data_IF_432003765986
#
_entry.id   IF_432003765986
#
_cell.length_a   1.000
_cell.length_b   1.000
_cell.length_c   1.000
_cell.angle_alpha   90.00
_cell.angle_beta   90.00
_cell.angle_gamma   90.00
#
_symmetry.space_group_name_H-M   'P 1'
#
loop_
_entity.id
_entity.type
_entity.pdbx_description
1 polymer ?
#
# COMPACT_ATOMS: atom_id res chain seq x y z
N UNK A 1 36.58 -45.16 20.56
CA UNK A 1 36.87 -44.72 22.21
C UNK A 1 35.04 -43.89 22.53
N UNK A 2 34.55 -44.80 22.86
CA UNK A 2 33.94 -44.58 24.50
C UNK A 2 34.22 -42.99 25.20
N UNK A 3 32.96 -42.32 25.57
CA UNK A 3 32.11 -42.51 26.46
C UNK A 3 30.98 -41.68 26.20
N UNK A 4 29.49 -41.78 26.02
CA UNK A 4 28.51 -42.07 27.44
C UNK A 4 28.46 -40.95 28.33
N UNK A 5 27.33 -40.37 28.76
CA UNK A 5 26.24 -40.35 29.31
C UNK A 5 25.88 -39.27 30.41
N UNK A 6 25.04 -38.62 30.64
CA UNK A 6 24.13 -38.75 31.93
C UNK A 6 23.00 -37.93 31.50
N UNK A 7 21.51 -38.58 31.50
CA UNK A 7 20.34 -38.19 32.12
C UNK A 7 20.42 -37.66 33.34
N UNK A 8 19.54 -36.91 34.07
CA UNK A 8 18.67 -36.57 35.01
C UNK A 8 17.24 -36.00 34.64
N UNK A 9 16.49 -36.66 35.15
CA UNK A 9 15.03 -36.51 35.66
C UNK A 9 14.87 -35.66 37.20
N UNK A 10 14.11 -35.18 37.24
CA UNK A 10 13.74 -35.25 38.65
C UNK A 10 12.46 -34.08 38.21
N UNK A 11 11.35 -34.13 38.29
CA UNK A 11 10.00 -34.72 39.26
C UNK A 11 9.61 -33.40 40.31
N UNK A 12 8.15 -33.14 39.87
CA UNK A 12 7.15 -33.07 40.85
C UNK A 12 7.08 -32.32 42.10
N UNK A 13 6.24 -31.14 42.40
CA UNK A 13 5.22 -30.84 43.52
C UNK A 13 4.28 -30.17 43.34
N UNK A 14 3.23 -30.55 43.20
CA UNK A 14 2.06 -30.02 43.64
C UNK A 14 1.43 -29.56 45.10
N UNK A 15 1.53 -28.59 45.15
CA UNK A 15 0.66 -28.13 46.60
C UNK A 15 -0.46 -27.16 46.25
N UNK A 16 -1.78 -27.66 46.20
CA UNK A 16 -3.23 -27.05 46.40
C UNK A 16 -3.28 -26.82 47.96
N UNK A 17 -3.86 -25.91 48.26
CA UNK A 17 -4.59 -25.19 49.50
C UNK A 17 -5.85 -24.66 48.98
N UNK A 18 -6.85 -25.12 49.70
CA UNK A 18 -8.58 -24.60 49.76
C UNK A 18 -8.39 -24.24 51.38
N UNK A 19 -9.03 -23.82 51.63
CA UNK A 19 -10.19 -22.88 52.71
C UNK A 19 -10.79 -21.66 52.31
N UNK A 20 -11.85 -21.56 52.56
CA UNK A 20 -13.01 -21.34 52.71
C UNK A 20 -13.55 -21.12 54.40
N UNK A 21 -14.08 -20.23 54.57
CA UNK A 21 -15.43 -19.98 55.46
C UNK A 21 -15.58 -18.59 56.15
N UNK A 22 -16.36 -17.77 55.61
CA UNK A 22 -17.69 -17.17 56.56
C UNK A 22 -17.68 -15.82 57.80
N UNK A 23 -18.00 -15.86 57.45
CA UNK A 23 -18.96 -15.17 58.94
C UNK A 23 -19.15 -13.32 59.16
N UNK A 24 -20.73 -13.57 58.83
CA UNK A 24 -21.48 -12.35 60.21
C UNK A 24 -21.36 -10.75 59.87
N UNK A 25 -22.34 -10.29 59.09
CA UNK A 25 -23.74 -9.29 59.23
C UNK A 25 -23.60 -8.36 60.19
N UNK A 26 -23.81 -6.85 60.19
CA UNK A 26 -24.79 -5.91 60.56
C UNK A 26 -24.60 -4.70 60.13
N UNK A 27 -25.55 -3.79 59.52
CA UNK A 27 -25.94 -2.94 59.47
C UNK A 27 -25.21 -1.51 59.92
N UNK A 28 -25.49 -0.35 59.66
CA UNK A 28 -26.13 0.47 59.87
C UNK A 28 -26.33 2.10 58.64
N UNK A 29 -27.21 2.41 58.15
CA UNK A 29 -27.39 3.41 56.87
C UNK A 29 -26.83 4.60 57.67
N UNK A 30 -26.51 5.20 56.65
CA UNK A 30 -26.03 6.27 56.66
C UNK A 30 -26.83 7.64 55.86
N UNK A 31 -27.31 7.94 54.99
CA UNK A 31 -27.50 8.95 53.96
C UNK A 31 -26.73 9.83 53.70
N UNK A 32 -26.02 9.95 52.94
CA UNK A 32 -25.21 11.07 52.03
C UNK A 32 -25.20 11.42 51.02
N UNK A 33 -26.37 12.07 49.90
CA UNK A 33 -26.31 12.10 48.25
C UNK A 33 -25.18 13.10 48.19
N UNK A 34 -24.45 12.05 47.47
CA UNK A 34 -23.55 13.75 46.40
C UNK A 34 -23.71 13.45 45.18
N UNK A 35 -24.26 14.33 44.72
CA UNK A 35 -24.49 14.72 43.40
C UNK A 35 -23.14 14.28 42.50
N UNK A 36 -22.93 12.77 42.13
CA UNK A 36 -21.27 12.59 41.23
C UNK A 36 -22.17 12.67 39.90
N UNK A 37 -21.37 13.38 39.17
CA UNK A 37 -21.78 12.97 37.16
C UNK A 37 -21.42 11.65 36.78
N UNK A 38 -22.98 10.87 36.82
CA UNK A 38 -22.91 9.49 36.00
C UNK A 38 -21.66 9.57 35.02
N UNK A 39 -20.62 9.46 34.97
CA UNK A 39 -20.02 9.37 33.28
C UNK A 39 -20.53 7.74 33.62
N UNK A 40 -20.60 7.68 32.46
CA UNK A 40 -20.99 6.59 31.72
C UNK A 40 -19.47 5.66 31.18
N UNK A 41 -19.69 4.59 32.07
CA UNK A 41 -18.75 3.57 31.95
C UNK A 41 -19.15 2.43 31.26
N UNK A 42 -19.04 3.11 30.37
CA UNK A 42 -18.97 2.28 29.01
C UNK A 42 -18.16 1.00 29.16
N UNK A 43 -18.47 -0.74 28.91
CA UNK A 43 -17.57 -1.51 28.65
C UNK A 43 -16.33 -1.25 27.36
N UNK A 44 -14.80 -0.84 28.36
CA UNK A 44 -13.96 -0.75 27.29
C UNK A 44 -13.96 -1.79 26.07
N UNK A 45 -14.28 -1.94 24.89
CA UNK A 45 -14.10 -2.18 23.33
C UNK A 45 -12.85 -2.14 22.70
N UNK A 46 -11.71 -3.20 22.10
CA UNK A 46 -10.72 -2.74 21.54
C UNK A 46 -11.37 -3.00 20.03
N UNK A 47 -10.68 -2.09 19.07
CA UNK A 47 -10.62 -3.02 17.65
C UNK A 47 -9.40 -2.83 16.85
N UNK A 48 -9.39 -4.00 16.66
CA UNK A 48 -7.89 -4.18 16.11
C UNK A 48 -7.77 -4.37 14.62
N UNK A 49 -7.11 -3.18 14.13
CA UNK A 49 -6.29 -2.57 12.73
C UNK A 49 -5.39 -3.27 12.37
N UNK A 50 -5.55 -3.88 11.22
CA UNK A 50 -4.83 -4.68 10.50
C UNK A 50 -4.54 -3.88 8.88
N UNK A 51 -3.11 -3.41 8.94
CA UNK A 51 -2.60 -2.68 7.58
C UNK A 51 -1.79 -3.15 6.97
N UNK A 52 -1.24 -1.89 5.77
CA UNK A 52 -0.09 -2.47 5.26
C UNK A 52 1.11 -1.27 4.94
N UNK A 53 0.43 -0.28 5.36
CA UNK A 53 1.31 0.87 5.10
C UNK A 53 2.18 1.58 6.14
N UNK A 54 3.59 1.03 5.88
CA UNK A 54 4.66 1.01 6.29
C UNK A 54 4.95 2.90 7.25
N UNK A 55 4.82 3.54 5.92
CA UNK A 55 5.03 5.16 5.97
C UNK A 55 3.81 6.13 7.08
N UNK A 56 2.90 5.17 7.21
CA UNK A 56 2.21 6.04 8.36
C UNK A 56 1.82 5.35 9.95
N UNK A 57 3.27 4.46 9.95
CA UNK A 57 3.02 3.97 11.42
C UNK A 57 3.12 4.83 12.48
N UNK A 58 3.81 5.80 12.54
CA UNK A 58 4.19 6.58 13.76
C UNK A 58 3.11 7.48 13.92
N UNK A 59 2.99 7.92 12.66
CA UNK A 59 1.61 9.10 13.06
C UNK A 59 0.55 8.52 12.98
N UNK A 60 0.21 7.34 13.33
CA UNK A 60 -1.04 6.10 13.08
C UNK A 60 -1.01 6.26 14.71
N UNK A 61 0.54 5.77 15.17
CA UNK A 61 0.31 5.47 16.53
C UNK A 61 0.21 6.71 17.49
N UNK A 62 0.59 7.99 17.01
CA UNK A 62 0.38 9.28 17.56
C UNK A 62 -1.35 9.40 17.68
N UNK A 63 -2.06 9.30 16.46
CA UNK A 63 -3.23 9.46 15.97
C UNK A 63 -3.89 8.51 17.11
N UNK A 64 -3.99 7.27 17.35
CA UNK A 64 -4.20 6.42 18.53
C UNK A 64 -4.38 6.92 19.79
N UNK A 65 -3.35 7.46 20.27
CA UNK A 65 -3.03 8.49 21.21
C UNK A 65 -4.29 9.55 21.49
N UNK A 66 -4.25 10.17 20.58
CA UNK A 66 -5.74 11.14 20.26
C UNK A 66 -7.50 10.71 20.74
N UNK A 67 -7.25 9.65 19.60
CA UNK A 67 -8.31 9.19 19.69
C UNK A 67 -9.28 8.85 20.37
N UNK A 68 -7.73 8.05 21.53
CA UNK A 68 -8.61 7.22 22.74
C UNK A 68 -8.80 7.45 23.77
N UNK A 69 -8.48 9.86 23.35
CA UNK A 69 -8.31 10.48 24.65
C UNK A 69 -10.05 11.13 24.48
N UNK A 70 -10.08 11.59 23.14
CA UNK A 70 -11.57 11.93 22.77
C UNK A 70 -12.94 10.69 22.96
N UNK A 71 -12.65 9.57 22.91
CA UNK A 71 -13.01 7.97 22.96
C UNK A 71 -12.59 7.02 23.83
N UNK A 72 -12.55 7.43 25.04
CA UNK A 72 -11.73 6.27 26.30
C UNK A 72 -12.33 5.36 26.06
N UNK A 73 -13.69 4.87 25.59
CA UNK A 73 -14.26 3.29 26.18
C UNK A 73 -13.72 2.67 24.67
N UNK A 74 -12.88 3.24 23.78
CA UNK A 74 -12.56 2.94 22.55
C UNK A 74 -11.31 2.75 22.53
N UNK A 75 -10.19 1.38 22.54
CA UNK A 75 -8.93 1.37 22.34
C UNK A 75 -8.65 0.75 20.85
N UNK A 76 -7.37 0.96 20.71
CA UNK A 76 -6.92 0.83 19.24
C UNK A 76 -6.06 -0.53 18.95
N UNK A 77 -6.03 -1.38 18.74
CA UNK A 77 -4.82 -2.21 18.50
C UNK A 77 -4.60 -2.79 17.61
N UNK A 78 -3.44 -1.88 16.85
CA UNK A 78 -2.96 -1.36 15.27
C UNK A 78 -1.59 -2.51 14.88
N UNK A 79 -1.73 -3.35 14.22
CA UNK A 79 -1.06 -4.14 13.53
C UNK A 79 -0.24 -3.80 12.04
N UNK A 80 0.77 -3.64 11.57
CA UNK A 80 0.76 -3.20 10.54
C UNK A 80 1.93 -4.22 9.75
N UNK A 81 1.51 -5.06 8.33
CA UNK A 81 2.10 -5.99 7.63
C UNK A 81 2.64 -5.25 6.15
N UNK A 82 3.63 -4.81 6.10
CA UNK A 82 4.85 -4.45 5.17
C UNK A 82 5.90 -4.66 4.46
N UNK A 83 6.41 -3.69 3.45
CA UNK A 83 7.68 -3.20 3.48
C UNK A 83 8.29 -4.97 2.74
N UNK A 84 7.79 -5.52 2.16
CA UNK A 84 8.05 -6.45 1.67
C UNK A 84 7.42 -7.95 2.01
N UNK A 85 6.57 -7.81 3.17
CA UNK A 85 5.64 -8.91 3.87
C UNK A 85 4.65 -9.03 3.03
N UNK A 86 4.45 -10.65 2.64
CA UNK A 86 2.97 -10.70 1.96
C UNK A 86 1.77 -10.18 3.47
N UNK A 87 1.26 -9.66 3.27
CA UNK A 87 -0.06 -8.64 4.27
C UNK A 87 -1.30 -9.71 3.86
N UNK A 88 -1.32 -10.22 2.33
CA UNK A 88 -2.26 -10.60 2.10
C UNK A 88 -2.67 -12.36 2.81
N UNK A 89 -1.37 -12.89 2.45
CA UNK A 89 -0.98 -13.95 3.55
C UNK A 89 -1.32 -14.42 4.89
N UNK A 90 -0.91 -13.14 5.42
CA UNK A 90 -1.05 -12.87 6.87
C UNK A 90 -2.45 -12.64 7.31
N UNK A 91 -3.05 -11.49 6.55
CA UNK A 91 -4.79 -11.45 6.69
C UNK A 91 -5.72 -12.66 6.46
N UNK A 92 -5.25 -13.39 5.38
CA UNK A 92 -5.85 -15.12 5.93
C UNK A 92 -5.66 -15.81 6.84
N UNK A 93 -4.67 -15.65 7.04
CA UNK A 93 -3.97 -16.61 7.96
C UNK A 93 -4.63 -15.79 9.52
N UNK A 94 -4.86 -14.69 9.47
CA UNK A 94 -5.57 -14.00 11.38
C UNK A 94 -6.74 -14.76 10.72
N UNK A 95 -7.66 -14.72 9.73
CA UNK A 95 -9.13 -15.29 9.30
C UNK A 95 -9.30 -16.28 9.43
N UNK A 96 -8.15 -17.37 9.38
CA UNK A 96 -8.28 -18.98 9.38
C UNK A 96 -8.09 -19.19 10.73
N UNK A 97 -6.79 -18.26 11.93
CA UNK A 97 -7.06 -18.53 13.05
C UNK A 97 -8.38 -18.34 14.27
N UNK A 98 -8.91 -17.46 13.74
CA UNK A 98 -10.17 -16.57 14.42
C UNK A 98 -9.75 -15.56 15.33
N UNK A 99 -8.17 -14.88 14.86
CA UNK A 99 -8.01 -13.67 15.18
C UNK A 99 -8.26 -12.59 14.25
N UNK A 100 -9.16 -13.10 13.68
CA UNK A 100 -9.67 -11.72 13.09
C UNK A 100 -9.87 -10.38 13.02
N UNK A 101 -8.93 -9.46 11.81
CA UNK A 101 -9.26 -8.11 12.57
C UNK A 101 -10.37 -7.57 12.55
N UNK A 102 -10.79 -5.81 13.06
CA UNK A 102 -11.94 -5.48 13.10
C UNK A 102 -11.97 -4.97 11.72
N UNK A 103 -10.63 -3.90 11.75
CA UNK A 103 -10.53 -3.35 10.47
C UNK A 103 -9.67 -3.94 9.83
N UNK A 104 -9.38 -3.98 8.17
CA UNK A 104 -8.08 -4.42 7.37
C UNK A 104 -8.36 -3.57 5.95
N UNK A 105 -7.15 -3.30 5.72
CA UNK A 105 -6.58 -3.11 4.36
C UNK A 105 -7.08 -3.95 2.96
N UNK A 106 -7.87 -3.29 2.63
CA UNK A 106 -8.42 -3.90 1.02
C UNK A 106 -8.27 -3.23 0.07
N UNK A 107 -7.62 -3.40 -1.31
CA UNK A 107 -7.40 -2.99 -2.70
C UNK A 107 -8.32 -2.84 -3.54
N UNK A 108 -9.31 -3.15 -2.84
CA UNK A 108 -10.56 -3.21 -4.17
C UNK A 108 -10.83 -3.91 -5.21
N UNK A 109 -11.50 -3.44 -5.97
CA UNK A 109 -12.19 -4.81 -7.18
C UNK A 109 -11.78 -6.41 -6.89
N UNK A 110 -10.67 -6.83 -7.25
CA UNK A 110 -10.78 -8.26 -7.01
C UNK A 110 -10.55 -8.71 -5.96
N UNK A 111 -10.10 -8.29 -4.83
CA UNK A 111 -9.77 -8.14 -3.35
C UNK A 111 -11.39 -7.77 -2.69
N UNK A 112 -12.03 -6.78 -3.03
CA UNK A 112 -13.11 -7.05 -2.69
C UNK A 112 -14.40 -7.93 -3.20
N UNK A 113 -14.26 -8.26 -3.93
CA UNK A 113 -14.79 -9.51 -4.46
C UNK A 113 -14.02 -11.15 -3.47
N UNK A 114 -12.97 -10.78 -3.01
CA UNK A 114 -12.81 -12.05 -2.44
C UNK A 114 -12.77 -12.23 -0.98
N UNK A 115 -13.01 -11.09 -0.59
CA UNK A 115 -13.08 -10.97 0.84
C UNK A 115 -15.00 -10.03 1.31
N UNK A 116 -15.88 -10.43 0.24
CA UNK A 116 -17.10 -9.91 -0.02
C UNK A 116 -18.07 -10.29 0.90
N UNK A 117 -18.01 -11.42 1.43
CA UNK A 117 -18.58 -11.87 2.51
C UNK A 117 -18.66 -11.95 3.78
N UNK A 118 -17.06 -11.13 4.13
CA UNK A 118 -16.59 -10.86 4.95
C UNK A 118 -16.72 -9.05 5.53
N UNK A 119 -17.31 -8.09 3.98
CA UNK A 119 -17.18 -6.65 4.40
C UNK A 119 -18.75 -6.37 5.12
N UNK A 120 -17.90 -5.42 5.76
CA UNK A 120 -19.83 -4.34 6.73
C UNK A 120 -20.20 -3.59 5.50
N UNK A 121 -21.44 -3.36 5.22
CA UNK A 121 -21.99 -2.24 4.24
C UNK A 121 -21.74 -0.99 4.57
N UNK A 122 -21.28 -0.09 4.01
CA UNK A 122 -20.58 1.15 4.92
C UNK A 122 -21.44 1.94 4.35
N UNK A 123 -22.19 2.21 3.44
CA UNK A 123 -23.20 2.96 2.45
C UNK A 123 -24.18 4.26 3.64
N UNK A 124 -24.50 3.99 4.26
CA UNK A 124 -25.18 4.92 5.79
C UNK A 124 -23.52 5.71 6.35
N UNK A 125 -22.77 5.42 6.30
CA UNK A 125 -21.77 6.22 6.82
C UNK A 125 -21.61 7.84 6.05
N UNK A 126 -21.72 9.08 6.85
CA UNK A 126 -21.87 10.36 6.65
C UNK A 126 -21.20 10.44 5.45
N UNK A 127 -19.74 10.22 5.58
CA UNK A 127 -18.61 11.00 4.91
C UNK A 127 -18.78 9.79 3.14
N UNK A 128 -19.31 9.31 3.03
CA UNK A 128 -19.72 8.39 1.70
C UNK A 128 -20.26 9.55 0.48
N UNK A 129 -20.72 10.03 1.20
CA UNK A 129 -21.39 11.45 -0.04
C UNK A 129 -20.36 11.96 -0.66
N UNK A 130 -19.28 12.37 0.50
CA UNK A 130 -18.26 13.22 -0.08
C UNK A 130 -16.86 12.28 -0.64
N UNK A 131 -16.73 10.96 -1.02
CA UNK A 131 -16.20 10.64 -1.63
C UNK A 131 -16.11 11.00 -3.30
N UNK A 132 -14.52 11.17 -4.16
CA UNK A 132 -14.07 11.50 -5.23
C UNK A 132 -15.01 10.37 -6.01
N UNK A 133 -15.20 10.54 -7.31
CA UNK A 133 -15.83 9.29 -8.11
C UNK A 133 -14.45 8.09 -7.93
N UNK A 134 -13.25 8.68 -8.69
CA UNK A 134 -11.83 7.76 -8.64
C UNK A 134 -11.92 7.25 -7.43
N UNK A 135 -11.83 7.47 -5.95
CA UNK A 135 -11.93 7.12 -4.88
C UNK A 135 -12.96 6.26 -4.51
N UNK A 136 -13.86 5.96 -5.34
CA UNK A 136 -15.00 5.50 -4.51
C UNK A 136 -15.34 4.35 -5.72
N UNK A 137 -14.78 4.21 -6.64
CA UNK A 137 -15.12 3.14 -7.37
C UNK A 137 -14.63 1.71 -7.00
N UNK A 138 -13.21 1.79 -6.62
CA UNK A 138 -12.76 0.38 -6.15
C UNK A 138 -13.64 -0.39 -4.73
N UNK A 139 -14.56 0.30 -4.29
CA UNK A 139 -15.14 -0.25 -2.83
C UNK A 139 -16.26 0.14 -3.26
N UNK A 140 -17.16 0.17 -4.36
CA UNK A 140 -18.20 0.28 -4.99
C UNK A 140 -19.14 -1.00 -5.66
N UNK A 141 -20.05 -1.73 -4.88
CA UNK A 141 -20.53 -2.75 -5.94
C UNK A 141 -22.13 -2.60 -5.76
N UNK A 142 -23.33 -2.53 -6.38
CA UNK A 142 -24.49 -2.68 -6.61
C UNK A 142 -24.98 -1.83 -5.92
N UNK A 143 -24.47 -0.16 -5.80
CA UNK A 143 -24.70 0.68 -5.89
C UNK A 143 -24.45 0.97 -4.28
N UNK A 144 -23.53 -0.17 -3.32
CA UNK A 144 -23.31 -0.01 -1.94
C UNK A 144 -21.52 0.02 -1.93
N UNK A 145 -21.61 1.20 -1.18
CA UNK A 145 -19.80 1.28 -0.35
C UNK A 145 -19.33 0.34 0.99
N UNK A 146 -18.22 -0.38 0.69
CA UNK A 146 -17.53 -1.76 1.29
C UNK A 146 -16.13 -0.77 2.00
N UNK A 147 -15.74 0.50 1.85
CA UNK A 147 -14.44 0.37 2.22
C UNK A 147 -14.22 2.07 2.37
N UNK A 148 -13.80 2.41 3.31
CA UNK A 148 -13.17 3.76 3.22
C UNK A 148 -11.52 3.62 2.69
N UNK A 149 -11.52 4.57 1.28
CA UNK A 149 -10.40 4.78 0.84
C UNK A 149 -9.65 5.72 1.67
N UNK A 150 -7.88 5.76 1.73
CA UNK A 150 -7.45 6.18 2.48
C UNK A 150 -6.96 7.21 2.02
N UNK A 151 -6.32 7.45 1.01
CA UNK A 151 -6.06 8.24 0.08
C UNK A 151 -5.94 7.66 -1.32
N UNK A 152 -5.37 8.81 -2.56
CA UNK A 152 -4.60 8.41 -3.85
C UNK A 152 -3.45 8.47 -3.99
N UNK A 153 -3.06 7.44 -5.07
CA UNK A 153 -1.83 7.16 -4.76
C UNK A 153 -1.36 7.08 -6.52
N UNK A 154 -0.23 8.12 -6.76
CA UNK A 154 0.34 7.78 -8.27
C UNK A 154 1.62 7.08 -8.27
N UNK A 155 2.00 6.61 -9.49
CA UNK A 155 3.34 5.45 -9.03
C UNK A 155 3.70 5.92 -10.36
N UNK A 156 5.41 5.94 -10.30
CA UNK A 156 5.95 6.70 -11.30
C UNK A 156 7.37 6.43 -11.09
N UNK A 157 8.23 7.45 -12.44
CA UNK A 157 9.65 7.56 -11.45
C UNK A 157 9.09 8.87 -11.01
N UNK A 158 10.34 8.57 -9.54
CA UNK A 158 10.63 9.47 -8.90
C UNK A 158 11.93 10.02 -9.20
N UNK A 159 12.03 11.68 -9.47
CA UNK A 159 13.54 12.09 -9.56
C UNK A 159 13.75 13.41 -9.14
N UNK A 160 15.27 13.08 -9.11
CA UNK A 160 16.10 14.72 -8.43
C UNK A 160 16.15 15.77 -9.41
N UNK A 161 15.19 16.45 -9.18
CA UNK A 161 15.28 17.82 -9.92
C UNK A 161 16.75 18.54 -10.31
N UNK A 162 17.34 18.21 -9.16
CA UNK A 162 18.96 19.00 -9.50
C UNK A 162 19.94 17.88 -10.12
N UNK A 163 19.88 16.97 -9.92
CA UNK A 163 20.50 15.95 -10.45
C UNK A 163 20.41 16.08 -12.00
N UNK A 164 18.96 16.03 -12.33
CA UNK A 164 18.56 16.48 -13.79
C UNK A 164 19.23 17.60 -14.53
N UNK A 165 19.07 18.85 -13.65
CA UNK A 165 19.42 20.08 -13.60
C UNK A 165 21.14 20.27 -14.24
N UNK A 166 21.72 19.26 -13.30
CA UNK A 166 23.14 19.25 -13.20
C UNK A 166 23.62 18.29 -14.45
N UNK A 167 22.92 17.59 -15.00
CA UNK A 167 23.18 16.78 -16.09
C UNK A 167 22.25 17.64 -17.62
N UNK A 168 22.07 18.84 -16.74
CA UNK A 168 21.69 19.77 -18.25
C UNK A 168 20.11 18.72 -18.75
N UNK A 169 19.44 17.96 -18.19
CA UNK A 169 18.13 17.75 -18.42
C UNK A 169 16.96 18.46 -17.94
N UNK A 170 16.09 18.73 -19.04
CA UNK A 170 15.67 20.37 -18.64
C UNK A 170 14.00 19.86 -18.57
N UNK A 171 13.95 19.16 -19.31
CA UNK A 171 12.60 18.44 -18.88
C UNK A 171 12.34 16.63 -19.16
N UNK A 172 11.33 16.17 -18.07
CA UNK A 172 11.20 15.24 -18.53
C UNK A 172 11.17 14.13 -19.16
N UNK A 173 11.50 12.72 -19.24
CA UNK A 173 11.25 11.97 -20.71
C UNK A 173 10.03 11.29 -20.97
N UNK A 174 9.87 11.48 -21.85
CA UNK A 174 8.58 11.42 -22.14
C UNK A 174 8.42 9.95 -23.53
N UNK A 175 9.69 9.06 -23.66
CA UNK A 175 10.01 8.33 -24.48
C UNK A 175 10.62 7.44 -23.92
N UNK A 176 11.22 6.01 -24.18
CA UNK A 176 12.20 5.03 -23.70
C UNK A 176 13.38 5.99 -24.69
N UNK A 177 13.59 6.19 -25.73
CA UNK A 177 14.78 6.91 -26.08
C UNK A 177 14.89 8.07 -25.25
N UNK A 178 14.20 9.02 -25.01
CA UNK A 178 14.90 10.10 -24.25
C UNK A 178 15.29 9.65 -23.07
N UNK A 179 14.46 8.27 -22.24
CA UNK A 179 14.40 7.84 -21.05
C UNK A 179 16.41 7.24 -20.93
N UNK A 180 16.64 6.88 -21.90
CA UNK A 180 17.59 6.36 -22.22
C UNK A 180 18.94 7.25 -22.14
N UNK A 181 18.29 8.52 -22.71
CA UNK A 181 19.79 9.80 -23.04
C UNK A 181 19.38 10.24 -21.62
N UNK A 182 18.56 10.32 -20.99
CA UNK A 182 18.45 11.08 -19.60
C UNK A 182 19.70 10.30 -18.99
N UNK A 183 19.38 8.67 -18.68
CA UNK A 183 20.83 7.81 -18.23
C UNK A 183 21.90 8.19 -18.44
N UNK A 184 22.37 8.31 -19.87
CA UNK A 184 23.59 8.41 -19.91
C UNK A 184 23.60 9.86 -19.90
N UNK A 185 23.31 10.53 -19.81
CA UNK A 185 23.83 12.01 -19.22
C UNK A 185 24.08 11.96 -17.81
N UNK A 186 23.62 11.56 -16.98
CA UNK A 186 23.32 11.07 -15.62
C UNK A 186 24.88 10.48 -15.25
N UNK A 187 25.00 9.41 -16.20
CA UNK A 187 26.70 8.57 -16.27
C UNK A 187 27.50 9.68 -16.50
N UNK A 188 27.26 10.60 -17.12
CA UNK A 188 28.77 11.42 -17.62
C UNK A 188 28.81 12.30 -16.42
N UNK A 189 27.87 12.38 -15.72
CA UNK A 189 28.11 13.20 -14.26
C UNK A 189 28.32 12.20 -13.18
N UNK A 190 28.74 11.26 -13.50
CA UNK A 190 29.24 10.03 -12.04
C UNK A 190 28.40 9.82 -11.23
N UNK A 191 26.66 10.20 -11.92
CA UNK A 191 25.33 9.81 -10.95
C UNK A 191 24.91 8.33 -11.86
N UNK A 192 24.72 7.14 -10.79
CA UNK A 192 23.52 6.36 -11.06
C UNK A 192 22.13 6.53 -11.45
N UNK A 193 21.92 6.54 -12.76
CA UNK A 193 20.61 6.63 -13.17
C UNK A 193 19.09 6.33 -12.14
N UNK A 194 19.48 4.67 -12.57
CA UNK A 194 18.76 4.40 -11.54
C UNK A 194 18.55 3.11 -10.17
N UNK A 195 18.04 3.62 -9.01
CA UNK A 195 17.63 3.10 -8.10
C UNK A 195 16.49 2.01 -7.89
N UNK A 196 17.55 0.61 -7.85
CA UNK A 196 16.51 -0.59 -7.93
C UNK A 196 16.15 -1.47 -7.18
N UNK A 197 15.13 -1.63 -6.49
CA UNK A 197 14.53 -2.56 -5.29
C UNK A 197 13.95 -4.02 -5.80
N UNK A 198 14.44 -4.55 -6.74
CA UNK A 198 13.82 -5.72 -7.43
C UNK A 198 13.54 -6.47 -6.78
N UNK A 199 14.55 -6.88 -5.46
CA UNK A 199 14.00 -7.78 -4.63
C UNK A 199 12.64 -7.55 -3.95
N UNK A 200 12.17 -6.49 -4.21
CA UNK A 200 10.79 -5.91 -3.88
C UNK A 200 9.75 -6.90 -4.91
N UNK A 201 9.14 -7.59 -4.42
CA UNK A 201 7.98 -7.91 -5.27
C UNK A 201 7.01 -7.52 -6.26
N UNK A 202 6.25 -6.34 -4.80
CA UNK A 202 5.15 -5.28 -5.27
C UNK A 202 5.52 -4.22 -6.22
N UNK A 203 7.21 -4.21 -6.68
CA UNK A 203 7.76 -2.99 -7.28
C UNK A 203 7.63 -3.67 -8.49
N UNK A 204 7.95 -4.64 -8.90
CA UNK A 204 7.53 -5.63 -10.17
C UNK A 204 6.20 -6.02 -10.38
N UNK A 205 5.56 -6.82 -9.72
CA UNK A 205 4.55 -7.45 -9.84
C UNK A 205 3.06 -6.72 -9.81
N UNK A 206 3.41 -5.12 -9.30
CA UNK A 206 2.03 -4.74 -9.15
C UNK A 206 2.49 -3.67 -10.00
N UNK A 207 3.69 -2.28 -9.47
CA UNK A 207 3.86 -1.06 -10.16
C UNK A 207 4.18 -1.22 -11.64
N UNK A 208 5.34 -1.87 -11.64
CA UNK A 208 6.26 -1.53 -12.72
C UNK A 208 5.37 -2.41 -13.87
N UNK A 209 4.64 -4.03 -13.64
CA UNK A 209 4.24 -4.64 -15.35
C UNK A 209 2.60 -3.96 -15.50
N UNK A 210 1.76 -3.10 -14.63
CA UNK A 210 0.72 -2.78 -14.62
C UNK A 210 0.61 -1.58 -15.54
N UNK A 211 1.80 -0.98 -16.38
CA UNK A 211 2.00 0.01 -17.54
C UNK A 211 1.86 -0.90 -18.38
N UNK A 212 2.34 -1.93 -18.76
CA UNK A 212 1.91 -3.36 -19.90
C UNK A 212 0.52 -3.07 -19.87
N UNK A 213 -0.19 -3.39 -19.00
CA UNK A 213 -1.47 -3.51 -18.72
C UNK A 213 -2.14 -2.99 -19.00
N UNK A 214 -2.12 -1.41 -18.64
CA UNK A 214 -2.70 0.08 -18.90
C UNK A 214 -2.64 0.74 -20.11
N UNK A 215 -1.54 0.46 -20.75
CA UNK A 215 -1.46 0.58 -22.71
C UNK A 215 -1.78 -0.36 -23.80
N UNK A 216 -2.69 -1.35 -22.95
CA UNK A 216 -3.49 -2.24 -24.17
C UNK A 216 -4.55 -1.30 -24.71
N UNK A 217 -4.81 -1.55 -25.64
CA UNK A 217 -6.29 -0.51 -26.79
C UNK A 217 -7.77 -0.63 -25.33
N UNK A 218 -7.62 -1.68 -25.09
CA UNK A 218 -9.36 -2.14 -24.05
C UNK A 218 -8.53 -2.80 -22.68
N UNK A 219 -7.82 -2.39 -21.49
CA UNK A 219 -7.47 -2.92 -20.82
C UNK A 219 -8.13 -4.11 -19.88
N UNK A 220 -9.34 -3.55 -19.83
CA UNK A 220 -10.74 -4.46 -19.25
C UNK A 220 -11.37 -5.86 -20.42
N UNK A 221 -11.11 -5.43 -21.24
CA UNK A 221 -11.59 -6.14 -22.66
C UNK A 221 -9.80 -7.31 -21.88
N UNK A 222 -9.11 -7.18 -22.40
CA UNK A 222 -7.58 -7.59 -21.88
C UNK A 222 -7.29 -8.55 -20.77
N UNK A 223 -8.07 -7.81 -19.92
CA UNK A 223 -7.65 -8.54 -18.77
C UNK A 223 -9.23 -9.97 -18.15
N UNK A 224 -10.14 -9.61 -19.01
CA UNK A 224 -11.49 -10.70 -19.07
C UNK A 224 -10.94 -11.53 -20.47
N UNK A 225 -10.53 -11.55 -21.46
CA UNK A 225 -9.84 -12.19 -22.06
C UNK A 225 -8.61 -13.22 -21.65
N UNK A 226 -7.98 -12.70 -20.77
CA UNK A 226 -6.98 -13.46 -20.03
C UNK A 226 -7.65 -14.59 -19.24
N UNK A 227 -8.50 -13.79 -18.26
CA UNK A 227 -9.72 -15.05 -17.65
C UNK A 227 -10.18 -15.65 -18.53
N UNK A 228 -10.63 -15.86 -19.65
CA UNK A 228 -11.09 -16.82 -20.71
C UNK A 228 -10.76 -17.59 -21.72
N UNK A 229 -9.52 -16.85 -21.27
CA UNK A 229 -8.26 -17.49 -22.51
C UNK A 229 -8.46 -17.36 -24.11
N UNK A 230 -8.66 -16.02 -24.13
CA UNK A 230 -9.05 -15.19 -24.93
C UNK A 230 -8.26 -14.31 -25.72
N UNK A 231 -7.52 -13.71 -24.70
CA UNK A 231 -6.29 -12.87 -24.62
C UNK A 231 -5.06 -14.09 -24.57
N UNK A 232 -4.06 -13.47 -24.56
CA UNK A 232 -2.65 -13.81 -24.17
C UNK A 232 -1.41 -12.72 -24.09
N UNK A 233 -0.69 -12.74 -22.76
CA UNK A 233 0.79 -11.99 -22.34
C UNK A 233 2.04 -12.59 -23.54
N UNK A 234 1.65 -13.98 -24.06
CA UNK A 234 2.87 -14.49 -24.87
C UNK A 234 2.56 -13.54 -26.25
N UNK A 235 3.95 -13.09 -26.90
CA UNK A 235 3.92 -12.22 -28.15
C UNK A 235 2.96 -10.88 -28.03
N UNK A 236 2.55 -10.65 -26.99
CA UNK A 236 1.74 -8.80 -26.57
C UNK A 236 3.03 -7.78 -26.97
N UNK A 237 3.03 -6.85 -27.93
CA UNK A 237 3.83 -5.53 -27.80
C UNK A 237 3.91 -5.02 -26.70
N UNK A 238 3.27 -4.55 -26.02
CA UNK A 238 3.59 -3.63 -24.77
C UNK A 238 3.90 -4.56 -23.62
N UNK A 239 4.05 -6.14 -23.41
CA UNK A 239 4.68 -6.49 -22.40
C UNK A 239 6.47 -6.59 -22.76
N UNK A 240 6.06 -6.63 -24.46
CA UNK A 240 7.74 -6.43 -24.86
C UNK A 240 8.39 -4.87 -24.76
N UNK A 241 7.47 -3.96 -24.95
CA UNK A 241 8.41 -2.66 -24.96
C UNK A 241 8.63 -2.43 -23.19
N UNK A 242 7.57 -3.11 -22.20
CA UNK A 242 7.58 -3.03 -20.83
C UNK A 242 8.94 -3.58 -20.31
N UNK A 243 9.46 -4.89 -20.73
CA UNK A 243 10.65 -5.53 -20.83
C UNK A 243 11.74 -5.14 -21.44
N UNK A 244 11.67 -3.89 -22.25
CA UNK A 244 12.94 -2.86 -23.05
C UNK A 244 12.97 -1.79 -21.57
N UNK A 245 11.86 -1.51 -21.12
CA UNK A 245 12.35 -0.42 -20.00
C UNK A 245 13.09 -1.12 -19.14
N UNK A 246 12.76 -2.40 -18.66
CA UNK A 246 13.20 -3.55 -17.39
C UNK A 246 14.75 -3.28 -17.57
N UNK A 247 15.14 -3.73 -18.99
CA UNK A 247 16.28 -3.85 -19.38
C UNK A 247 17.12 -2.60 -18.81
N UNK A 248 16.60 -1.65 -19.59
CA UNK A 248 17.33 -0.15 -20.03
C UNK A 248 17.56 0.13 -18.02
N UNK A 249 16.38 0.18 -17.09
CA UNK A 249 16.62 0.36 -15.92
C UNK A 249 17.80 -0.44 -15.28
N UNK A 250 17.68 -1.61 -15.51
CA UNK A 250 19.04 -2.83 -15.24
C UNK A 250 20.07 -2.30 -15.47
N UNK A 251 20.19 -2.00 -17.00
CA UNK A 251 21.56 -1.84 -17.45
C UNK A 251 22.14 -0.26 -16.63
N UNK A 252 21.55 0.37 -16.42
CA UNK A 252 21.78 2.08 -16.01
C UNK A 252 21.51 1.93 -14.55
N UNK A 253 21.39 1.18 -13.84
CA UNK A 253 21.07 1.39 -12.67
C UNK A 253 22.17 0.65 -11.58
N UNK A 254 21.89 0.94 -10.22
CA UNK A 254 22.89 0.13 -9.32
C UNK A 254 23.38 -1.45 -9.16
N UNK A 255 24.35 -2.11 -9.43
CA UNK A 255 24.54 -3.54 -8.78
C UNK A 255 23.64 -4.00 -8.10
N UNK A 256 23.37 -5.69 -8.53
CA UNK A 256 22.47 -6.13 -7.60
C UNK A 256 21.61 -5.92 -7.30
N UNK A 257 20.27 -5.42 -8.56
CA UNK A 257 19.14 -4.84 -7.82
C UNK A 257 18.10 -5.85 -7.03
N UNK A 258 18.38 -7.56 -7.66
CA UNK A 258 17.47 -8.00 -7.09
C UNK A 258 17.55 -8.56 -4.95
N UNK A 259 19.08 -8.17 -4.91
CA UNK A 259 19.22 -7.93 -3.43
C UNK A 259 19.12 -6.64 -2.43
N UNK A 260 18.59 -5.43 -3.29
CA UNK A 260 18.42 -3.73 -3.31
C UNK A 260 16.58 -4.14 -2.68
N UNK A 261 16.55 -4.02 -1.09
CA UNK A 261 15.40 -3.72 -0.55
C UNK A 261 15.18 -2.23 -1.06
N UNK A 262 13.79 -1.57 -0.54
CA UNK A 262 12.80 -0.89 -0.58
C UNK A 262 13.84 0.42 0.32
N UNK A 263 13.87 0.25 1.19
CA UNK A 263 15.31 1.00 2.09
C UNK A 263 16.11 1.14 1.69
N UNK A 264 16.64 0.30 1.43
CA UNK A 264 18.58 0.67 0.60
C UNK A 264 17.90 1.16 -0.67
N UNK A 265 17.07 1.38 -1.35
CA UNK A 265 17.06 2.16 -2.84
C UNK A 265 16.18 3.77 -2.25
N UNK A 266 15.52 3.53 -1.24
CA UNK A 266 15.19 4.63 -1.15
C UNK A 266 16.40 5.64 -0.62
N UNK A 267 17.62 5.17 0.66
CA UNK A 267 18.31 5.77 1.06
C UNK A 267 19.57 6.15 -0.33
N UNK A 268 19.71 5.50 -1.23
CA UNK A 268 20.38 5.72 -2.01
C UNK A 268 19.95 6.66 -2.85
N UNK A 269 18.57 7.30 -3.26
CA UNK A 269 17.86 8.06 -3.89
C UNK A 269 17.76 9.18 -2.79
N UNK A 270 17.49 9.42 -1.65
CA UNK A 270 17.47 10.45 -0.97
C UNK A 270 19.25 11.15 -0.82
N UNK A 271 19.95 9.99 -0.48
CA UNK A 271 21.58 10.50 -0.69
C UNK A 271 22.18 10.99 -1.94
N UNK A 272 21.36 11.43 -2.96
CA UNK A 272 21.72 11.68 -4.17
C UNK A 272 22.61 10.41 -4.95
N UNK A 273 22.35 9.63 -4.53
CA UNK A 273 24.01 8.21 -5.31
C UNK A 273 22.68 8.13 -6.74
N UNK A 274 21.26 7.61 -6.81
CA UNK A 274 21.07 7.77 -7.80
C UNK A 274 20.01 8.58 -8.42
N UNK A 275 19.91 8.90 -9.28
CA UNK A 275 18.75 9.88 -9.93
C UNK A 275 17.45 9.61 -10.22
N UNK A 276 17.07 8.49 -10.13
CA UNK A 276 15.70 8.08 -10.31
C UNK A 276 14.99 7.12 -9.59
N UNK A 277 14.33 6.17 -9.14
CA UNK A 277 13.59 5.31 -8.40
C UNK A 277 12.24 5.41 -8.77
N UNK A 278 11.75 3.87 -9.11
CA UNK A 278 10.29 3.80 -9.35
C UNK A 278 9.55 3.47 -7.90
N UNK A 279 8.68 4.64 -8.23
CA UNK A 279 8.43 4.58 -6.51
C UNK A 279 6.43 5.46 -6.90
N UNK A 280 6.19 5.52 -5.84
CA UNK A 280 4.90 6.17 -5.84
C UNK A 280 5.35 7.83 -4.99
N UNK A 281 3.87 8.39 -4.59
CA UNK A 281 3.67 9.70 -3.94
C UNK A 281 4.20 9.45 -2.66
N UNK A 282 3.57 8.38 -1.93
CA UNK A 282 4.23 7.64 -0.16
C UNK A 282 5.79 7.88 -0.11
N UNK A 283 6.52 7.97 -0.91
CA UNK A 283 8.08 8.14 -0.89
C UNK A 283 8.52 9.68 -0.11
N UNK A 284 7.33 10.43 -0.57
CA UNK A 284 7.70 11.95 -0.22
C UNK A 284 8.43 11.92 1.41
N UNK A 285 7.22 11.78 2.20
CA UNK A 285 7.96 11.48 3.93
C UNK A 285 8.62 10.54 3.95
N UNK A 286 9.23 9.27 3.39
CA UNK A 286 9.91 8.91 3.57
C UNK A 286 11.72 9.24 3.21
N UNK A 287 11.29 9.80 1.96
CA UNK A 287 12.70 11.10 1.65
C UNK A 287 12.61 12.06 2.27
N UNK A 288 11.93 12.76 2.91
CA UNK A 288 11.55 13.95 4.06
C UNK A 288 12.44 13.56 4.95
N UNK A 289 12.35 12.02 5.70
CA UNK A 289 12.99 12.22 6.65
C UNK A 289 14.57 11.57 6.67
N UNK A 290 14.73 11.39 5.44
CA UNK A 290 16.58 10.91 5.60
C UNK A 290 17.13 12.67 4.75
N UNK A 291 16.54 12.94 3.67
CA UNK A 291 16.83 14.57 3.47
C UNK A 291 15.72 15.82 3.14
N UNK A 292 15.79 16.22 4.06
CA UNK A 292 14.56 17.10 4.27
C UNK A 292 14.80 18.62 2.87
N UNK A 293 13.41 18.83 2.16
CA UNK A 293 13.61 19.60 1.47
C UNK A 293 13.93 19.19 0.27
N UNK A 294 14.49 18.16 -0.35
CA UNK A 294 14.91 17.67 -1.38
C UNK A 294 14.01 18.40 -2.47
N UNK A 295 15.00 18.63 -3.70
CA UNK A 295 14.27 18.89 -4.26
C UNK A 295 13.23 17.67 -5.67
N UNK A 296 12.46 17.52 -4.80
CA UNK A 296 12.42 16.09 -6.26
C UNK A 296 10.81 16.54 -7.02
N UNK A 297 10.29 15.68 -8.41
CA UNK A 297 9.26 15.41 -8.70
C UNK A 297 8.84 14.12 -9.40
N UNK A 298 7.73 13.85 -9.66
CA UNK A 298 7.66 12.74 -10.62
C UNK A 298 7.49 12.88 -11.90
N UNK A 299 7.21 11.94 -12.55
CA UNK A 299 7.03 11.35 -13.83
C UNK A 299 6.28 9.85 -14.13
N UNK A 300 5.70 9.75 -15.47
CA UNK A 300 5.23 8.49 -16.05
C UNK A 300 6.41 7.71 -16.28
N UNK A 301 5.76 6.65 -16.07
CA UNK A 301 7.61 5.12 -16.81
C UNK A 301 6.68 5.20 -18.10
N UNK A 302 7.65 5.72 -19.19
CA UNK A 302 7.89 5.57 -20.48
C UNK A 302 7.89 3.89 -21.07
N UNK A 303 7.61 3.48 -21.25
CA UNK A 303 8.10 2.01 -22.05
C UNK A 303 8.43 1.84 -23.84
N UNK A 304 7.50 2.85 -24.98
CA UNK A 304 7.83 2.54 -25.88
C UNK A 304 8.48 4.50 -26.05
N UNK A 305 8.39 4.66 -27.73
CA UNK A 305 8.72 6.28 -28.13
C UNK A 305 7.69 6.44 -28.42
N UNK A 306 6.43 6.11 -28.28
CA UNK A 306 4.81 7.10 -27.95
C UNK A 306 4.48 7.58 -26.75
N UNK A 307 5.45 9.09 -27.27
CA UNK A 307 4.99 10.08 -26.04
C UNK A 307 3.26 10.20 -25.86
N UNK A 308 2.53 10.34 -26.42
CA UNK A 308 1.06 10.85 -25.71
C UNK A 308 0.67 9.71 -25.20
N UNK A 309 1.26 8.06 -25.46
CA UNK A 309 0.46 6.74 -24.66
C UNK A 309 1.62 6.87 -23.05
N UNK A 310 2.86 7.33 -23.31
CA UNK A 310 3.69 7.54 -21.71
C UNK A 310 3.22 8.71 -21.43
N UNK A 311 2.05 9.85 -21.62
CA UNK A 311 2.16 11.31 -20.98
C UNK A 311 0.59 10.95 -19.88
N UNK A 312 0.75 9.53 -19.14
CA UNK A 312 -0.12 9.33 -18.30
C UNK A 312 0.48 8.77 -16.98
N UNK A 313 -0.07 9.25 -15.80
CA UNK A 313 0.31 8.67 -14.63
C UNK A 313 -0.63 7.17 -14.00
N UNK A 314 -0.13 6.44 -13.14
CA UNK A 314 -1.03 5.34 -13.05
C UNK A 314 -1.21 5.81 -11.68
N UNK A 315 -3.02 5.89 -11.53
CA UNK A 315 -3.27 6.71 -10.22
C UNK A 315 -4.51 6.04 -9.78
N UNK A 316 -4.76 5.74 -8.36
CA UNK A 316 -5.82 5.28 -8.00
C UNK A 316 -5.73 4.98 -6.38
N UNK A 317 -6.63 4.24 -5.87
CA UNK A 317 -6.46 4.12 -4.44
C UNK A 317 -5.82 2.54 -3.47
N UNK A 318 -4.65 2.48 -3.68
CA UNK A 318 -4.06 1.16 -3.12
C UNK A 318 -4.87 0.50 -2.25
N UNK A 319 -5.20 1.16 -0.97
CA UNK A 319 -5.91 1.06 0.16
C UNK A 319 -6.93 1.25 0.53
N UNK A 320 -7.80 0.32 0.77
CA UNK A 320 -9.44 1.00 1.73
C UNK A 320 -9.22 0.44 3.30
N UNK A 321 -9.80 1.29 4.21
CA UNK A 321 -10.16 0.26 5.60
C UNK A 321 -11.26 -0.33 5.18
N UNK A 322 -11.91 -1.38 5.12
CA UNK A 322 -12.81 -1.90 5.13
C UNK A 322 -12.97 -3.16 6.57
N UNK A 323 -14.71 -2.77 7.56
CA UNK A 323 -14.66 -3.54 8.11
C UNK A 323 -15.26 -4.78 8.76
N UNK A 324 -15.06 -5.96 9.26
CA UNK A 324 -15.19 -7.27 9.15
C UNK A 324 -16.75 -7.33 9.80
N UNK A 325 -17.57 -7.51 9.02
CA UNK A 325 -18.93 -7.58 9.16
C UNK A 325 -19.45 -8.52 10.49
N UNK A 326 -18.43 -9.61 10.79
CA UNK A 326 -18.76 -10.25 11.93
C UNK A 326 -18.22 -10.04 13.12
N UNK A 327 -17.38 -8.61 13.45
CA UNK A 327 -16.89 -8.03 13.98
C UNK A 327 -18.12 -7.78 15.22
N UNK A 328 -17.71 -7.86 16.46
CA UNK A 328 -18.33 -7.32 17.45
C UNK A 328 -18.08 -6.24 17.79
N UNK A 329 -16.80 -5.76 17.81
CA UNK A 329 -16.38 -4.29 17.44
C UNK A 329 -17.41 -3.27 16.27
N UNK A 330 -18.12 -3.48 15.69
CA UNK A 330 -18.03 -3.20 14.39
C UNK A 330 -18.40 -1.43 14.69
N UNK A 331 -19.28 -1.33 15.56
CA UNK A 331 -19.81 0.03 15.54
C UNK A 331 -18.73 1.45 16.24
N UNK A 332 -17.49 0.48 17.05
CA UNK A 332 -16.56 1.21 17.35
C UNK A 332 -15.57 1.21 16.29
N UNK A 333 -15.47 0.55 15.33
CA UNK A 333 -14.71 0.44 14.42
C UNK A 333 -15.29 1.76 13.51
N UNK A 334 -16.79 1.77 12.80
CA UNK A 334 -17.20 2.79 12.49
C UNK A 334 -16.73 4.56 12.52
N UNK A 335 -16.95 4.11 14.20
CA UNK A 335 -16.62 5.86 14.81
C UNK A 335 -15.21 5.85 14.66
N UNK A 336 -13.84 5.19 14.65
CA UNK A 336 -12.88 5.30 14.41
C UNK A 336 -12.72 6.27 13.07
N UNK A 337 -13.43 5.12 12.22
CA UNK A 337 -13.53 5.65 10.10
C UNK A 337 -14.14 7.01 10.38
N UNK A 338 -15.00 7.02 11.15
CA UNK A 338 -15.74 8.87 10.89
C UNK A 338 -14.62 9.58 11.16
N UNK A 339 -14.51 9.06 12.28
CA UNK A 339 -13.74 10.27 13.21
C UNK A 339 -12.29 10.73 12.57
N UNK A 340 -11.71 9.91 11.95
CA UNK A 340 -10.50 10.18 11.10
C UNK A 340 -10.78 10.50 9.62
N UNK A 341 -11.74 11.18 9.51
CA UNK A 341 -11.97 11.96 7.88
C UNK A 341 -12.90 13.38 8.23
N UNK A 342 -13.50 13.20 9.71
CA UNK A 342 -14.54 14.05 9.57
C UNK A 342 -13.94 15.39 10.80
N UNK A 343 -13.14 14.82 11.67
CA UNK A 343 -12.00 15.60 12.83
C UNK A 343 -11.24 16.49 12.14
N UNK A 344 -10.90 17.42 12.83
CA UNK A 344 -9.79 18.54 12.43
C UNK A 344 -8.41 18.09 12.69
N UNK A 345 -8.13 16.98 13.79
CA UNK A 345 -7.10 15.55 13.84
C UNK A 345 -6.67 15.42 12.80
N UNK A 346 -7.77 14.10 12.46
CA UNK A 346 -7.54 13.18 10.80
C UNK A 346 -7.45 13.88 10.21
N UNK A 347 -8.13 14.82 9.83
CA UNK A 347 -7.59 15.31 8.54
C UNK A 347 -6.49 15.78 8.31
N UNK A 348 -5.89 16.94 9.78
CA UNK A 348 -4.96 17.24 9.48
C UNK A 348 -3.13 15.94 9.52
N UNK A 349 -3.64 14.77 10.04
CA UNK A 349 -3.01 13.63 9.71
C UNK A 349 -2.97 13.22 8.26
N UNK A 350 -3.98 13.22 7.95
CA UNK A 350 -3.91 13.11 6.23
C UNK A 350 -3.31 13.81 5.16
N UNK A 351 -3.13 14.78 5.51
CA UNK A 351 -2.70 16.00 4.35
C UNK A 351 -1.67 16.28 4.83
N UNK A 352 -0.82 16.82 6.17
CA UNK A 352 0.37 17.15 6.92
C UNK A 352 0.77 16.42 7.36
N UNK A 353 0.74 15.17 7.70
CA UNK A 353 1.29 14.41 8.73
C UNK A 353 1.88 13.26 7.72
N UNK A 354 1.07 12.55 6.88
CA UNK A 354 0.74 11.65 5.99
C UNK A 354 0.93 12.23 4.60
N UNK A 355 1.08 13.27 4.09
CA UNK A 355 0.87 13.81 2.33
C UNK A 355 0.42 13.26 1.71
N UNK A 356 -1.09 13.42 2.27
CA UNK A 356 -1.64 12.27 1.41
C UNK A 356 -2.48 13.18 0.62
N UNK A 357 -2.84 12.28 -1.29
CA UNK A 357 -4.03 12.84 -1.75
C UNK A 357 -5.44 12.45 -1.23
N UNK A 358 -5.91 13.80 -0.91
CA UNK A 358 -7.41 13.06 -0.18
C UNK A 358 -8.23 12.25 -1.21
N UNK A 359 -9.15 11.36 -0.46
CA UNK A 359 -10.13 11.07 -1.52
C UNK A 359 -11.53 11.66 -1.26
N UNK A 360 -11.34 12.23 -0.14
CA UNK A 360 -12.95 13.05 0.14
C UNK A 360 -12.65 14.42 -0.51
N UNK A 361 -13.52 15.19 -0.88
CA UNK A 361 -14.15 16.72 -1.36
C UNK A 361 -13.96 17.49 -0.40
N UNK A 362 -14.57 17.01 1.26
CA UNK A 362 -14.34 17.45 2.15
C UNK A 362 -13.12 17.89 2.93
N UNK A 363 -11.94 17.28 2.48
CA UNK A 363 -11.04 17.16 2.88
C UNK A 363 -9.92 18.26 2.00
N UNK A 364 -9.44 19.27 2.47
CA UNK A 364 -8.81 20.31 1.54
C UNK A 364 -7.45 20.00 1.56
N UNK A 365 -6.92 20.29 0.76
CA UNK A 365 -5.36 20.18 0.65
C UNK A 365 -4.58 21.29 -0.12
N UNK A 366 -3.79 21.46 0.11
CA UNK A 366 -2.96 22.36 -0.72
C UNK A 366 -2.09 21.71 -1.57
N UNK A 367 -0.96 22.21 -2.63
CA UNK A 367 0.14 21.14 -3.28
C UNK A 367 1.58 21.29 -1.98
N UNK A 368 1.53 22.44 -0.62
CA UNK A 368 2.49 22.22 0.32
C UNK A 368 2.59 21.14 1.57
N UNK A 369 1.30 21.37 1.51
CA UNK A 369 0.58 20.15 2.16
C UNK A 369 0.53 19.04 1.78
N UNK A 370 0.54 18.22 0.58
CA UNK A 370 0.68 17.24 0.11
C UNK A 370 2.12 16.70 -0.20
N UNK A 371 2.98 17.69 -0.17
CA UNK A 371 4.27 17.65 -0.54
C UNK A 371 4.67 17.91 -2.26
N UNK A 372 5.73 17.85 -2.64
CA UNK A 372 5.64 17.78 -3.95
C UNK A 372 5.91 16.65 -5.16
N UNK A 373 5.55 15.43 -4.44
CA UNK A 373 5.45 14.24 -5.20
C UNK A 373 3.64 14.44 -5.47
N UNK A 374 3.39 14.82 -4.28
CA UNK A 374 1.48 14.35 -4.61
C UNK A 374 1.10 15.80 -5.07
N UNK A 375 1.73 17.03 -5.04
CA UNK A 375 1.22 17.78 -5.78
C UNK A 375 1.47 17.04 -7.58
N UNK A 376 2.56 17.12 -7.64
CA UNK A 376 2.52 15.93 -9.55
C UNK A 376 1.60 15.70 -9.45
N UNK A 377 1.40 14.90 -8.82
CA UNK A 377 0.32 13.18 -8.90
C UNK A 377 -1.15 14.09 -9.26
N UNK A 378 -1.68 14.98 -8.54
CA UNK A 378 -2.63 15.92 -8.41
C UNK A 378 -2.53 16.65 -9.38
N UNK A 379 -1.74 17.30 -10.21
CA UNK A 379 -1.81 18.15 -11.66
C UNK A 379 -1.91 16.96 -12.58
N UNK A 380 -1.56 15.59 -12.73
CA UNK A 380 -1.78 14.67 -13.62
C UNK A 380 -3.30 14.22 -13.80
N UNK A 381 -3.86 14.04 -12.38
CA UNK A 381 -5.30 14.36 -12.37
C UNK A 381 -6.34 14.85 -12.90
N UNK A 382 -5.53 16.28 -12.65
CA UNK A 382 -6.51 17.52 -12.65
C UNK A 382 -6.10 17.33 -14.13
N UNK A 383 -5.59 17.23 -14.90
CA UNK A 383 -5.16 17.56 -16.48
C UNK A 383 -6.13 15.51 -17.27
N UNK A 384 -6.68 15.28 -16.48
CA UNK A 384 -7.33 13.84 -16.96
C UNK A 384 -6.46 12.72 -17.65
N UNK A 385 -4.92 12.86 -17.33
CA UNK A 385 -3.85 12.24 -17.46
C UNK A 385 -3.44 11.59 -16.33
N UNK A 386 -4.09 9.87 -16.53
CA UNK A 386 -4.23 8.74 -15.61
C UNK A 386 -4.87 7.89 -15.79
N UNK A 387 -4.54 6.85 -15.84
CA UNK A 387 -5.64 5.46 -15.83
C UNK A 387 -4.65 4.79 -14.19
N UNK A 388 -5.93 3.96 -13.81
CA UNK A 388 -6.76 3.32 -12.74
C UNK A 388 -5.02 2.22 -12.31
N UNK A 389 -5.43 1.91 -11.53
CA UNK A 389 -4.24 0.98 -11.00
C UNK A 389 -4.90 -0.37 -11.12
N UNK A 390 -4.14 -0.87 -12.46
CA UNK A 390 -4.52 -2.63 -13.07
C UNK A 390 -4.05 -3.25 -12.56
N UNK A 391 -3.05 -3.18 -11.65
CA UNK A 391 -2.91 -4.85 -10.76
C UNK A 391 -4.00 -5.00 -9.36
N UNK A 392 -5.01 -4.45 -9.18
CA UNK A 392 -6.13 -4.39 -7.98
C UNK A 392 -7.15 -5.18 -9.00
N UNK A 393 -7.22 -5.06 -10.07
CA UNK A 393 -8.33 -6.04 -11.14
C UNK A 393 -8.03 -7.55 -11.39
N UNK A 394 -6.26 -8.03 -10.93
CA UNK A 394 -5.96 -9.29 -11.36
C UNK A 394 -6.50 -10.34 -10.36
N UNK A 395 -6.22 -11.83 -10.46
CA UNK A 395 -6.60 -12.34 -9.85
C UNK A 395 -5.69 -12.79 -8.41
N UNK A 396 -6.17 -13.18 -7.43
CA UNK A 396 -5.55 -13.05 -6.54
C UNK A 396 -4.01 -14.21 -6.06
N UNK A 397 -2.72 -13.67 -5.79
CA UNK A 397 -1.26 -14.03 -6.35
C UNK A 397 -1.28 -13.99 -7.58
N UNK A 398 -1.71 -13.26 -8.56
CA UNK A 398 -0.75 -13.09 -9.73
C UNK A 398 0.21 -12.17 -10.12
N UNK A 399 0.24 -11.47 -8.65
CA UNK A 399 1.29 -10.31 -8.97
C UNK A 399 3.00 -10.89 -8.40
N UNK A 400 2.23 -11.56 -7.16
CA UNK A 400 3.50 -12.61 -6.60
C UNK A 400 4.27 -13.97 -7.93
N UNK A 401 3.49 -14.57 -8.77
CA UNK A 401 3.75 -14.80 -9.36
C UNK A 401 4.07 -14.37 -10.65
N UNK A 402 3.81 -13.18 -11.20
CA UNK A 402 4.61 -11.79 -11.93
C UNK A 402 5.52 -11.59 -11.74
N UNK A 403 6.32 -11.04 -10.49
CA UNK A 403 7.25 -10.36 -9.38
C UNK A 403 8.03 -11.50 -9.89
N UNK A 404 7.82 -13.05 -9.60
CA UNK A 404 9.17 -14.27 -9.84
C UNK A 404 9.73 -14.63 -11.24
N UNK A 405 8.63 -14.13 -12.09
CA UNK A 405 9.05 -14.15 -13.44
C UNK A 405 9.82 -13.28 -13.97
N UNK A 406 9.37 -11.88 -13.71
CA UNK A 406 10.19 -11.03 -13.76
C UNK A 406 11.98 -10.89 -12.85
N UNK A 407 11.98 -11.48 -11.85
CA UNK A 407 12.86 -11.49 -10.92
C UNK A 407 13.90 -12.95 -11.91
N UNK A 408 13.50 -13.86 -12.55
CA UNK A 408 13.95 -14.94 -13.81
C UNK A 408 14.42 -14.39 -14.60
N UNK A 409 13.87 -13.77 -15.48
CA UNK A 409 14.41 -12.80 -16.90
C UNK A 409 15.79 -11.60 -16.21
N UNK A 410 15.39 -10.78 -14.74
CA UNK A 410 17.15 -10.29 -14.35
C UNK A 410 18.08 -10.98 -13.90
N UNK A 411 17.26 -12.22 -13.83
CA UNK A 411 19.07 -13.28 -13.18
C UNK A 411 19.02 -13.65 -14.10
N UNK A 412 18.62 -13.54 -15.58
CA UNK A 412 18.90 -14.39 -16.64
C UNK A 412 18.82 -15.91 -16.61
N UNK A 413 17.69 -16.61 -15.41
CA UNK A 413 17.60 -17.39 -15.71
C UNK A 413 16.67 -17.92 -16.98
N UNK A 414 15.77 -17.15 -17.60
CA UNK A 414 14.69 -17.08 -18.48
C UNK A 414 15.46 -15.87 -19.72
N UNK A 415 15.22 -15.88 -20.82
CA UNK A 415 14.65 -15.40 -21.90
C UNK A 415 13.51 -14.50 -22.06
N UNK A 416 13.33 -13.62 -22.43
CA UNK A 416 12.09 -12.78 -22.98
C UNK A 416 10.80 -14.03 -23.61
N UNK A 417 11.43 -14.58 -24.30
CA UNK A 417 10.09 -15.62 -24.67
C UNK A 417 9.44 -16.48 -23.40
N UNK A 418 10.86 -17.16 -22.59
CA UNK A 418 10.35 -17.66 -21.33
C UNK A 418 9.50 -17.00 -20.10
N UNK A 419 10.11 -15.54 -20.38
CA UNK A 419 9.67 -14.76 -19.00
C UNK A 419 7.57 -14.64 -19.52
N UNK A 420 7.89 -14.28 -20.65
CA UNK A 420 6.43 -14.01 -20.93
C UNK A 420 5.38 -15.84 -20.86
N UNK A 421 5.80 -16.50 -21.42
CA UNK A 421 5.51 -17.82 -20.89
C UNK A 421 5.02 -17.95 -18.94
N UNK A 422 6.08 -17.31 -18.27
CA UNK A 422 5.95 -17.80 -17.11
C UNK A 422 5.10 -17.06 -16.62
N UNK A 423 4.82 -15.71 -16.94
CA UNK A 423 3.34 -14.74 -16.53
C UNK A 423 2.35 -14.94 -17.26
N UNK A 424 2.67 -15.75 -18.32
CA UNK A 424 1.04 -16.48 -18.57
C UNK A 424 1.01 -17.46 -18.20
N UNK A 425 1.88 -18.73 -17.96
CA UNK A 425 1.15 -19.44 -17.00
C UNK A 425 0.80 -19.15 -15.34
N UNK A 426 1.24 -18.15 -14.96
CA UNK A 426 1.11 -17.53 -13.42
C UNK A 426 -0.43 -17.34 -13.20
N UNK A 427 -0.55 -16.11 -15.01
CA UNK A 427 -2.20 -15.99 -14.88
C UNK A 427 -3.20 -17.24 -14.75
N UNK A 428 -2.84 -17.67 -15.76
CA UNK A 428 -3.48 -19.73 -16.11
C UNK A 428 -3.83 -20.33 -14.54
N UNK A 429 -2.79 -20.19 -14.02
CA UNK A 429 -3.11 -20.91 -12.58
C UNK A 429 -4.07 -20.39 -11.54
N UNK A 430 -3.96 -19.27 -11.95
CA UNK A 430 -5.02 -18.60 -10.93
C UNK A 430 -6.32 -17.64 -10.68
N UNK A 431 -6.31 -17.50 -12.36
CA UNK A 431 -7.97 -17.31 -13.14
C UNK A 431 -8.58 -18.22 -12.75
N UNK A 432 -9.43 -17.39 -12.61
CA UNK A 432 -11.32 -17.88 -11.77
C UNK A 432 -12.08 -18.51 -13.29
#
# INVERSE_FOLDING_TARGET
MKKRSAVMLSSVMLMSVVLAACGGNNNTASNSASNGSAGNSGEVKTVKVFQFKTEIVEGLNELKVEFEKEYPNIKLDIQTVGGGADYAAALKTKFASGDAPDIFSNGGYAEMELWGDKLEDLSDQPWVKDLIPLAAEPMTKDGKTYGMPMNLEGIGYVYNKDLFAKAGITETPKTITELEEAAKKLQAIDVIPFGNAYQEWWLLGIQGISVAFAQQDNVDEFISGLNAGTATIVGNEKFKDWSNLLNLTVKYGQKNPLTTDANTHLAMFANGETAMMQEGNWAQTLVDNITPDMNIGMFPMPINDDAAMNDKLSVGVPANLVVNKDSASKEEAKTFLNWLVTSDMGKEYIVKKWKFIPALSTIAATPEDIGLLGADVWNYVQEGKVYGLQASKFPDGVTQEFASSIQELIAGKVDEAGWEKGMQAGWDKLKK
#
